data_IF_858852782765
#
_entry.id   IF_858852782765
#
_cell.length_a   1.000
_cell.length_b   1.000
_cell.length_c   1.000
_cell.angle_alpha   90.00
_cell.angle_beta   90.00
_cell.angle_gamma   90.00
#
_symmetry.space_group_name_H-M   'P 1'
#
loop_
_entity.id
_entity.type
_entity.pdbx_description
1 polymer ?
#
# COMPACT_ATOMS: atom_id res chain seq x y z
N UNK A 1 -8.98 5.49 34.46
CA UNK A 1 -10.18 5.45 35.30
C UNK A 1 -11.70 5.22 34.41
N UNK A 2 -12.02 4.80 33.45
CA UNK A 2 -13.10 4.69 32.50
C UNK A 2 -13.31 2.80 32.45
N UNK A 3 -14.75 2.71 33.38
CA UNK A 3 -15.11 0.91 33.35
C UNK A 3 -15.05 0.57 31.83
N UNK A 4 -14.51 -1.15 31.91
CA UNK A 4 -14.46 -1.88 30.71
C UNK A 4 -16.17 -2.43 30.47
N UNK A 5 -16.17 -2.25 29.28
CA UNK A 5 -17.94 -2.66 28.87
C UNK A 5 -17.41 -4.60 28.93
N UNK A 6 -18.61 -4.86 29.62
CA UNK A 6 -18.56 -6.05 30.18
C UNK A 6 -19.64 -6.86 29.66
N UNK A 7 -20.79 -6.26 28.92
CA UNK A 7 -21.70 -6.92 28.28
C UNK A 7 -22.11 -6.83 26.96
N UNK A 8 -23.04 -7.39 26.67
CA UNK A 8 -23.44 -7.39 25.00
C UNK A 8 -24.70 -5.90 24.51
N UNK A 9 -25.22 -5.28 25.94
CA UNK A 9 -25.49 -4.47 25.71
C UNK A 9 -25.11 -3.55 26.08
N UNK A 10 -24.19 -3.56 26.41
CA UNK A 10 -23.74 -1.79 26.75
C UNK A 10 -22.61 -1.69 25.60
N UNK A 11 -21.97 -2.34 24.61
CA UNK A 11 -21.70 -2.22 23.30
C UNK A 11 -23.02 -1.76 22.60
N UNK A 12 -24.05 -2.39 22.68
CA UNK A 12 -25.20 -1.44 21.82
C UNK A 12 -25.47 -0.12 22.36
N UNK A 13 -25.25 0.08 23.53
CA UNK A 13 -25.48 1.53 23.80
C UNK A 13 -24.85 2.22 23.44
N UNK A 14 -23.90 2.44 23.57
CA UNK A 14 -22.37 3.47 23.24
C UNK A 14 -23.11 3.70 21.38
N UNK A 15 -22.73 2.46 20.60
CA UNK A 15 -23.55 2.71 19.01
C UNK A 15 -24.06 3.04 19.08
N UNK A 16 -25.36 3.31 19.42
CA UNK A 16 -26.98 3.78 19.29
C UNK A 16 -26.79 5.57 19.89
N UNK A 17 -26.01 5.72 21.09
CA UNK A 17 -25.11 6.72 21.41
C UNK A 17 -24.31 8.15 20.04
N UNK A 18 -23.62 7.27 19.52
CA UNK A 18 -23.03 8.03 18.58
C UNK A 18 -23.72 8.39 17.56
N UNK A 19 -24.67 7.51 16.90
CA UNK A 19 -25.45 7.36 15.82
C UNK A 19 -26.36 8.36 16.25
N UNK A 20 -27.23 8.74 17.09
CA UNK A 20 -28.04 9.42 17.70
C UNK A 20 -27.74 11.19 17.68
N UNK A 21 -26.22 11.52 17.58
CA UNK A 21 -26.02 12.87 17.41
C UNK A 21 -25.50 13.02 16.28
N UNK A 22 -25.61 11.84 15.36
CA UNK A 22 -25.60 12.40 14.05
C UNK A 22 -26.47 12.82 13.33
N UNK A 23 -27.67 12.00 13.55
CA UNK A 23 -28.82 12.28 13.19
C UNK A 23 -29.52 13.73 13.64
N UNK A 24 -29.35 14.04 14.56
CA UNK A 24 -30.07 15.52 15.37
C UNK A 24 -29.51 16.63 14.30
N UNK A 25 -28.49 16.71 13.89
CA UNK A 25 -28.33 17.86 13.22
C UNK A 25 -28.64 18.09 11.75
N UNK A 26 -29.69 16.68 11.17
CA UNK A 26 -29.94 16.51 9.90
C UNK A 26 -30.96 16.77 9.40
N UNK A 27 -32.26 16.97 10.60
CA UNK A 27 -33.48 16.09 10.75
C UNK A 27 -34.60 17.29 9.95
N UNK A 28 -35.43 16.30 9.03
CA UNK A 28 -36.63 16.08 7.79
C UNK A 28 -37.37 15.18 8.30
N UNK A 29 -38.51 15.56 8.49
CA UNK A 29 -39.45 14.55 8.92
C UNK A 29 -40.84 15.46 7.97
N UNK A 30 -42.28 15.27 7.80
CA UNK A 30 -42.76 13.71 7.75
C UNK A 30 -44.04 13.28 6.77
N UNK A 31 -44.31 11.92 6.08
CA UNK A 31 -44.80 11.41 6.11
C UNK A 31 -46.26 11.48 5.38
N UNK A 32 -46.78 10.84 4.59
CA UNK A 32 -47.94 10.76 3.23
C UNK A 32 -49.28 10.56 3.72
N UNK A 33 -50.43 10.46 2.99
CA UNK A 33 -51.64 9.84 2.83
C UNK A 33 -52.68 10.24 1.74
N UNK A 34 -53.61 8.99 1.18
CA UNK A 34 -53.90 9.75 -0.47
C UNK A 34 -55.68 9.31 0.36
N UNK A 35 -56.22 9.42 -0.79
CA UNK A 35 -57.67 9.35 -1.02
C UNK A 35 -58.20 9.19 -2.92
N UNK A 36 -59.23 8.74 -2.79
CA UNK A 36 -59.53 8.25 -4.33
C UNK A 36 -60.78 8.98 -4.93
N UNK A 37 -61.22 8.78 -6.41
CA UNK A 37 -62.87 8.41 -6.74
C UNK A 37 -62.78 9.80 -7.75
N UNK A 38 -63.29 9.64 -9.13
CA UNK A 38 -63.55 10.03 -9.89
C UNK A 38 -63.98 10.95 -10.78
N UNK A 39 -64.67 10.73 -12.05
CA UNK A 39 -65.35 11.14 -13.00
C UNK A 39 -65.32 12.44 -13.86
N UNK A 40 -65.11 12.23 -15.00
CA UNK A 40 -65.84 13.22 -16.20
C UNK A 40 -65.41 14.63 -17.02
N UNK A 41 -65.77 14.09 -18.40
CA UNK A 41 -65.81 15.42 -19.19
C UNK A 41 -64.26 16.02 -19.85
N UNK A 42 -64.38 16.38 -21.25
CA UNK A 42 -63.73 17.75 -21.81
C UNK A 42 -64.76 18.77 -22.79
N UNK A 43 -64.26 19.15 -23.74
CA UNK A 43 -62.83 20.06 -23.55
C UNK A 43 -62.98 21.45 -23.72
N UNK A 44 -61.38 21.81 -23.84
CA UNK A 44 -61.31 23.10 -25.08
C UNK A 44 -60.14 23.89 -25.01
N UNK A 45 -59.64 24.46 -26.11
CA UNK A 45 -58.29 25.07 -26.41
C UNK A 45 -58.44 26.52 -26.91
N UNK A 46 -57.53 27.17 -27.25
CA UNK A 46 -56.07 27.37 -26.65
C UNK A 46 -55.63 28.60 -26.21
N UNK A 47 -54.68 28.69 -25.66
CA UNK A 47 -54.10 30.00 -26.04
C UNK A 47 -52.27 30.29 -25.55
N UNK A 48 -51.42 30.98 -25.79
CA UNK A 48 -49.69 30.29 -25.90
C UNK A 48 -49.15 32.03 -24.77
N UNK A 49 -48.30 31.43 -24.40
CA UNK A 49 -47.68 32.48 -23.95
C UNK A 49 -46.05 31.63 -23.64
N UNK A 50 -44.64 32.10 -24.33
CA UNK A 50 -43.59 31.23 -23.96
C UNK A 50 -42.53 32.76 -23.53
N UNK A 51 -41.90 32.57 -22.09
CA UNK A 51 -41.14 33.57 -21.27
C UNK A 51 -40.60 32.71 -20.48
N UNK A 52 -39.15 32.64 -20.71
CA UNK A 52 -37.99 32.55 -19.44
C UNK A 52 -38.40 31.58 -18.72
N UNK A 53 -37.36 30.47 -18.19
CA UNK A 53 -36.05 30.90 -17.52
C UNK A 53 -35.17 29.42 -17.68
N UNK A 54 -33.62 30.14 -17.55
CA UNK A 54 -32.73 28.95 -17.60
C UNK A 54 -32.51 28.31 -16.44
N UNK A 55 -31.95 27.20 -16.18
CA UNK A 55 -31.76 26.69 -15.29
C UNK A 55 -30.47 26.74 -14.28
N UNK A 56 -30.38 26.73 -13.47
CA UNK A 56 -29.47 26.60 -12.26
C UNK A 56 -28.95 25.15 -12.28
N UNK A 57 -28.08 24.47 -12.47
CA UNK A 57 -27.82 23.42 -11.92
C UNK A 57 -28.17 23.15 -9.70
N UNK A 58 -28.80 22.29 -9.85
CA UNK A 58 -29.01 21.99 -8.44
C UNK A 58 -27.07 21.87 -7.41
N UNK A 59 -27.04 22.00 -6.09
CA UNK A 59 -25.89 21.96 -6.06
C UNK A 59 -25.51 20.79 -5.51
N UNK A 60 -24.33 20.11 -5.59
CA UNK A 60 -23.69 18.80 -5.20
C UNK A 60 -24.29 18.57 -3.41
N UNK A 61 -25.01 17.78 -3.07
CA UNK A 61 -25.65 17.53 -1.97
C UNK A 61 -24.37 16.76 -0.75
N UNK A 62 -23.69 15.65 -1.79
CA UNK A 62 -22.45 14.52 -1.31
C UNK A 62 -21.49 15.53 -1.11
N UNK A 63 -21.37 17.10 -1.46
CA UNK A 63 -20.05 17.70 -1.77
C UNK A 63 -20.54 18.76 -0.12
N UNK A 64 -21.68 19.47 -0.03
CA UNK A 64 -22.07 19.95 1.13
C UNK A 64 -21.76 18.94 2.48
N UNK A 65 -22.46 17.75 2.34
CA UNK A 65 -22.05 16.80 3.21
C UNK A 65 -21.21 16.63 3.31
N UNK A 66 -19.86 16.64 2.83
CA UNK A 66 -18.33 15.94 3.25
C UNK A 66 -18.20 17.12 3.68
N UNK A 67 -18.07 18.34 3.31
CA UNK A 67 -17.90 19.81 3.73
C UNK A 67 -18.18 20.23 5.61
N UNK A 68 -19.60 20.06 5.70
CA UNK A 68 -20.12 19.72 6.93
C UNK A 68 -19.23 18.97 7.65
N UNK A 69 -19.11 17.67 7.19
CA UNK A 69 -18.44 16.63 8.50
C UNK A 69 -17.00 17.25 8.49
N UNK A 70 -16.10 17.59 7.61
CA UNK A 70 -15.05 18.31 7.62
C UNK A 70 -14.86 19.63 8.31
N UNK A 71 -15.63 20.12 8.84
CA UNK A 71 -16.27 21.36 9.76
C UNK A 71 -16.68 20.77 11.53
N UNK A 72 -17.45 19.86 11.08
CA UNK A 72 -17.35 19.68 12.63
C UNK A 72 -16.00 18.70 13.01
N UNK A 73 -15.27 17.98 12.31
CA UNK A 73 -14.06 17.51 12.85
C UNK A 73 -13.18 18.49 13.75
N UNK A 74 -12.82 19.85 12.87
CA UNK A 74 -12.50 20.48 13.48
C UNK A 74 -12.77 21.48 14.74
N UNK A 75 -14.34 21.47 14.96
CA UNK A 75 -14.64 21.89 15.66
C UNK A 75 -13.94 20.99 17.28
N UNK A 76 -14.19 19.79 17.06
CA UNK A 76 -14.20 18.70 17.92
C UNK A 76 -12.61 19.02 18.52
N UNK A 77 -11.99 18.90 17.41
CA UNK A 77 -10.12 19.23 17.98
C UNK A 77 -10.54 20.27 18.32
N UNK A 78 -11.05 21.10 18.36
CA UNK A 78 -10.89 22.37 19.05
C UNK A 78 -11.42 22.97 20.54
N UNK A 79 -12.94 21.95 20.81
CA UNK A 79 -13.32 21.57 21.81
C UNK A 79 -12.37 20.72 22.53
N UNK A 80 -11.93 19.56 22.27
CA UNK A 80 -10.77 18.68 22.75
C UNK A 80 -9.88 19.58 23.49
N UNK A 81 -9.55 20.56 22.92
CA UNK A 81 -8.00 21.26 23.23
C UNK A 81 -7.95 22.20 23.77
N UNK A 82 -8.74 22.46 24.86
CA UNK A 82 -9.23 23.80 25.60
C UNK A 82 -9.85 22.99 26.79
N UNK A 83 -9.03 21.80 27.72
CA UNK A 83 -9.73 21.62 28.71
C UNK A 83 -8.66 21.02 29.77
N UNK A 84 -6.74 20.82 28.90
CA UNK A 84 -5.82 21.26 30.65
C UNK A 84 -6.03 22.32 31.49
N UNK A 85 -7.03 22.31 31.97
CA UNK A 85 -7.26 23.45 32.93
C UNK A 85 -6.91 23.23 34.29
N UNK A 86 -5.30 22.61 34.49
CA UNK A 86 -4.66 22.07 35.50
C UNK A 86 -4.58 23.37 36.82
N UNK A 87 -4.69 22.90 37.88
CA UNK A 87 -4.46 23.67 39.29
C UNK A 87 -2.89 24.00 39.25
N UNK A 88 -2.17 25.03 39.15
CA UNK A 88 -1.07 25.46 39.38
C UNK A 88 -0.48 24.54 40.62
N UNK A 89 -0.41 23.22 40.11
CA UNK A 89 1.16 22.58 41.54
C UNK A 89 2.22 23.28 40.80
N UNK A 90 3.89 23.67 41.61
CA UNK A 90 4.93 24.15 40.84
C UNK A 90 5.50 23.17 39.84
N UNK A 91 5.86 23.70 38.85
CA UNK A 91 6.00 23.23 37.69
C UNK A 91 7.51 22.30 38.25
N UNK A 92 7.66 20.71 38.10
CA UNK A 92 8.79 20.58 37.84
C UNK A 92 9.63 20.91 36.76
N UNK A 93 11.30 21.58 37.46
CA UNK A 93 11.72 21.84 36.73
C UNK A 93 11.57 21.17 34.91
N UNK A 94 11.75 21.40 33.83
CA UNK A 94 11.59 20.98 32.69
C UNK A 94 13.11 20.20 32.42
N UNK A 95 13.16 18.63 32.50
CA UNK A 95 14.22 17.97 32.15
C UNK A 95 15.00 18.58 31.15
N UNK A 96 16.58 18.56 31.35
CA UNK A 96 17.57 19.25 30.76
C UNK A 96 17.54 19.12 29.15
N UNK A 97 18.00 20.31 28.50
CA UNK A 97 17.71 19.84 26.59
C UNK A 97 18.22 18.35 26.14
N UNK A 98 19.48 18.04 27.18
CA UNK A 98 20.37 16.30 26.76
C UNK A 98 19.04 15.61 27.03
N UNK A 99 18.45 15.59 28.15
CA UNK A 99 17.01 14.58 28.09
C UNK A 99 16.28 14.72 27.15
N UNK A 100 15.48 16.29 26.75
CA UNK A 100 14.74 16.16 25.88
C UNK A 100 15.17 14.85 24.82
N UNK A 101 16.31 16.04 23.79
CA UNK A 101 17.30 15.37 22.54
C UNK A 101 17.14 13.79 22.82
N UNK A 102 17.54 13.15 24.21
CA UNK A 102 17.36 11.83 24.13
C UNK A 102 16.31 10.81 24.02
N UNK A 103 15.44 11.70 24.86
CA UNK A 103 13.37 11.19 24.41
C UNK A 103 13.14 11.10 22.89
N UNK A 104 13.37 12.86 22.48
CA UNK A 104 13.27 13.08 21.11
C UNK A 104 13.76 11.71 20.22
N UNK A 105 15.14 11.54 20.39
CA UNK A 105 15.84 10.60 19.62
C UNK A 105 15.99 9.17 19.87
N UNK A 106 15.49 8.73 20.85
CA UNK A 106 15.08 7.56 21.46
C UNK A 106 13.40 7.23 21.07
N UNK A 107 12.64 8.01 21.00
CA UNK A 107 11.35 7.97 20.17
C UNK A 107 11.55 7.85 18.49
N UNK A 108 12.25 8.46 17.65
CA UNK A 108 12.82 8.42 16.82
C UNK A 108 13.30 7.19 16.40
N UNK A 109 14.42 6.33 17.02
CA UNK A 109 14.70 4.89 17.43
C UNK A 109 13.27 4.72 17.40
N UNK A 110 12.86 3.68 18.08
CA UNK A 110 11.66 3.30 18.35
C UNK A 110 10.36 3.14 17.35
N UNK A 111 10.05 4.45 16.12
CA UNK A 111 8.80 4.12 15.43
C UNK A 111 9.76 3.68 14.01
N UNK A 112 10.75 3.39 13.81
CA UNK A 112 11.43 3.05 12.05
C UNK A 112 10.39 1.86 11.73
N UNK A 113 9.67 2.12 10.80
CA UNK A 113 8.91 1.28 9.50
C UNK A 113 9.60 0.37 8.91
N UNK A 114 11.19 0.77 8.70
CA UNK A 114 11.78 0.33 7.83
C UNK A 114 13.57 -0.05 8.29
N UNK A 115 14.64 -1.08 7.90
CA UNK A 115 15.54 -1.16 8.24
C UNK A 115 15.73 -0.71 6.47
N UNK A 116 16.90 -0.35 6.30
CA UNK A 116 17.27 0.47 5.54
C UNK A 116 19.05 0.72 4.98
N UNK A 117 19.18 -0.09 4.02
CA UNK A 117 20.58 0.20 3.21
C UNK A 117 20.50 0.59 2.62
N UNK A 118 21.46 1.43 1.87
CA UNK A 118 21.52 2.05 0.22
C UNK A 118 22.89 2.60 -0.03
N UNK A 119 23.34 2.22 -1.42
CA UNK A 119 24.81 2.56 -1.52
C UNK A 119 24.91 2.40 -3.26
N UNK A 120 26.00 3.29 -3.73
CA UNK A 120 26.50 3.05 -5.01
C UNK A 120 27.89 3.08 -5.15
N UNK A 121 28.93 2.45 -5.96
CA UNK A 121 30.18 2.38 -6.27
C UNK A 121 30.51 2.78 -7.51
N UNK A 122 31.66 3.52 -7.95
CA UNK A 122 31.44 3.61 -9.23
C UNK A 122 32.35 2.73 -10.12
N UNK A 123 32.44 1.97 -11.33
CA UNK A 123 33.31 0.89 -11.72
C UNK A 123 34.71 1.55 -11.47
N UNK A 124 35.76 0.13 -11.59
CA UNK A 124 37.07 0.46 -11.58
C UNK A 124 37.52 0.64 -13.34
N UNK A 125 36.63 1.21 -13.94
CA UNK A 125 36.94 1.63 -15.51
C UNK A 125 36.67 2.82 -15.72
N UNK A 126 36.58 3.87 -14.23
CA UNK A 126 35.74 5.11 -14.01
C UNK A 126 35.94 5.49 -12.40
N UNK A 127 36.81 5.10 -11.91
CA UNK A 127 36.24 5.00 -10.28
C UNK A 127 36.20 6.67 -9.73
N UNK A 128 36.62 7.67 -10.48
CA UNK A 128 35.97 9.03 -10.34
C UNK A 128 34.66 9.48 -10.83
N UNK A 129 34.29 8.84 -11.85
CA UNK A 129 32.64 8.67 -12.32
C UNK A 129 31.62 7.76 -11.54
N UNK A 130 30.78 8.17 -11.68
CA UNK A 130 29.38 7.02 -11.04
C UNK A 130 28.40 7.71 -12.33
N UNK A 131 27.86 7.25 -13.11
CA UNK A 131 26.49 7.79 -13.46
C UNK A 131 25.54 7.21 -12.97
N UNK A 132 25.28 6.01 -11.80
CA UNK A 132 24.09 5.63 -11.27
C UNK A 132 23.55 6.68 -10.35
N UNK A 133 22.82 6.52 -10.00
CA UNK A 133 22.19 7.29 -9.00
C UNK A 133 21.21 6.61 -7.69
N UNK A 134 21.50 6.48 -6.68
CA UNK A 134 20.34 6.01 -5.27
C UNK A 134 19.63 6.83 -4.86
N UNK A 135 18.01 6.99 -5.07
CA UNK A 135 17.70 7.56 -4.25
C UNK A 135 16.72 6.82 -2.67
N UNK A 136 16.12 7.40 -1.59
CA UNK A 136 16.01 7.26 -0.89
C UNK A 136 15.01 8.60 -0.01
N UNK A 137 13.49 7.80 0.68
CA UNK A 137 12.97 8.78 1.48
C UNK A 137 12.26 7.86 2.39
N UNK A 138 12.88 7.56 3.33
CA UNK A 138 11.81 6.61 4.30
C UNK A 138 11.00 6.79 4.81
N UNK A 139 10.64 8.44 5.29
CA UNK A 139 9.31 9.16 5.40
C UNK A 139 8.33 8.82 4.55
N UNK A 140 8.30 9.04 3.23
CA UNK A 140 7.65 8.59 2.34
C UNK A 140 7.29 7.55 2.20
N UNK A 141 8.72 6.12 2.83
CA UNK A 141 8.46 4.65 2.23
C UNK A 141 8.81 4.76 0.62
N UNK A 142 9.57 5.85 0.00
CA UNK A 142 9.63 5.91 -1.75
C UNK A 142 11.36 5.81 -1.76
N UNK A 143 12.03 4.72 -2.56
CA UNK A 143 12.81 3.89 -3.15
C UNK A 143 13.41 3.87 -4.50
N UNK A 144 14.42 4.95 -4.85
CA UNK A 144 14.68 4.10 -6.50
C UNK A 144 16.30 4.01 -6.73
N UNK A 145 16.16 3.43 -7.53
CA UNK A 145 17.49 3.01 -8.27
C UNK A 145 17.45 3.88 -9.90
N UNK A 146 18.27 4.54 -10.14
CA UNK A 146 18.59 5.04 -11.64
C UNK A 146 20.01 4.69 -12.41
N UNK A 147 19.83 3.79 -12.67
CA UNK A 147 21.14 3.12 -13.92
C UNK A 147 21.28 4.34 -14.76
N UNK A 148 22.39 4.88 -14.91
CA UNK A 148 22.97 6.21 -15.63
C UNK A 148 23.28 6.19 -16.93
N UNK A 149 22.93 6.19 -18.36
CA UNK A 149 24.08 6.25 -19.46
C UNK A 149 23.86 7.55 -20.55
N UNK A 150 24.71 7.45 -21.37
CA UNK A 150 24.79 8.57 -22.16
C UNK A 150 26.74 8.97 -22.83
N UNK A 151 27.42 8.29 -21.68
CA UNK A 151 29.17 8.46 -22.04
C UNK A 151 29.50 9.61 -21.42
N UNK A 152 30.47 10.44 -20.61
CA UNK A 152 30.93 11.45 -20.43
C UNK A 152 30.37 11.72 -19.19
N UNK A 153 30.07 12.69 -18.50
CA UNK A 153 28.94 13.21 -17.41
C UNK A 153 27.24 12.55 -17.85
N UNK A 154 26.67 12.18 -18.63
CA UNK A 154 26.01 12.17 -19.43
C UNK A 154 24.46 11.48 -17.98
N UNK A 155 25.10 10.52 -18.01
CA UNK A 155 23.80 9.21 -17.37
C UNK A 155 23.95 9.99 -15.70
N UNK A 156 24.79 10.49 -15.10
CA UNK A 156 24.77 11.35 -13.70
C UNK A 156 23.80 12.45 -13.82
N UNK A 157 23.83 13.41 -15.00
CA UNK A 157 22.87 14.19 -15.54
C UNK A 157 21.45 14.06 -15.72
N UNK A 158 21.20 12.49 -16.31
CA UNK A 158 20.22 11.59 -16.69
C UNK A 158 19.57 11.38 -15.29
N UNK A 159 20.22 10.51 -14.61
CA UNK A 159 19.53 9.68 -13.06
C UNK A 159 19.64 11.58 -12.23
N UNK A 160 20.45 11.93 -12.09
CA UNK A 160 20.04 13.29 -11.39
C UNK A 160 19.10 14.30 -11.44
N UNK A 161 18.29 14.25 -12.82
CA UNK A 161 17.68 14.84 -13.33
C UNK A 161 16.15 13.93 -12.83
N UNK A 162 16.09 13.04 -12.94
CA UNK A 162 15.32 12.42 -13.07
C UNK A 162 14.20 12.21 -11.41
N UNK A 163 15.53 11.85 -10.24
CA UNK A 163 15.36 12.06 -8.99
C UNK A 163 14.80 13.46 -8.86
N UNK A 164 14.56 14.35 -9.34
CA UNK A 164 13.87 15.98 -8.99
C UNK A 164 12.61 15.55 -9.37
N UNK A 165 12.24 14.74 -10.27
CA UNK A 165 10.96 14.47 -11.00
C UNK A 165 10.09 13.39 -9.74
N UNK A 166 10.76 12.75 -9.04
CA UNK A 166 10.09 12.12 -7.72
C UNK A 166 10.19 12.72 -6.65
N UNK A 167 11.40 13.53 -6.46
CA UNK A 167 11.48 14.58 -5.11
C UNK A 167 10.27 15.76 -5.28
N UNK A 168 9.41 16.03 -6.37
CA UNK A 168 8.26 16.96 -6.84
C UNK A 168 7.15 15.84 -6.95
N UNK A 169 6.94 14.62 -7.25
CA UNK A 169 5.83 13.67 -7.19
C UNK A 169 4.90 13.85 -6.05
N UNK A 170 4.00 13.98 -6.05
CA UNK A 170 2.86 13.99 -4.69
C UNK A 170 2.58 12.69 -4.44
N UNK A 171 3.45 11.36 -3.57
CA UNK A 171 3.02 10.68 -3.03
C UNK A 171 2.79 10.45 -1.55
N UNK A 172 2.04 11.65 -1.09
CA UNK A 172 1.41 11.24 0.57
C UNK A 172 1.08 10.06 0.59
N UNK A 173 0.59 9.99 1.99
CA UNK A 173 0.33 7.98 2.71
C UNK A 173 -1.07 8.15 2.60
N UNK A 174 -1.57 8.98 1.95
CA UNK A 174 -3.57 9.80 2.03
C UNK A 174 -4.12 9.16 0.70
N UNK A 175 -3.47 8.80 -0.41
CA UNK A 175 -4.57 8.43 -1.19
C UNK A 175 -3.97 7.10 -1.62
N UNK A 176 -5.19 6.55 -2.43
CA UNK A 176 -5.63 5.13 -3.01
C UNK A 176 -4.45 4.94 -3.46
N UNK A 177 -4.84 3.26 -3.05
CA UNK A 177 -3.37 2.61 -4.37
C UNK A 177 -3.58 2.99 -5.69
N UNK A 178 -4.80 2.89 -6.06
CA UNK A 178 -5.17 3.42 -7.91
C UNK A 178 -4.34 4.68 -7.92
N UNK A 179 -4.55 5.94 -7.41
CA UNK A 179 -3.95 6.99 -7.06
C UNK A 179 -2.59 7.28 -7.12
N UNK A 180 -1.65 5.56 -6.31
CA UNK A 180 -0.16 5.29 -6.07
C UNK A 180 0.01 5.21 -7.53
N UNK A 181 -0.60 4.34 -7.54
CA UNK A 181 -0.24 4.15 -9.14
C UNK A 181 -0.06 5.30 -10.31
N UNK A 182 -1.23 5.82 -10.44
CA UNK A 182 -1.30 6.49 -10.90
C UNK A 182 -0.34 8.30 -11.15
N UNK A 183 -0.05 8.56 -10.28
CA UNK A 183 0.80 9.07 -10.21
C UNK A 183 2.86 8.74 -9.78
N UNK A 184 2.51 7.61 -9.90
CA UNK A 184 3.94 7.03 -10.06
C UNK A 184 4.16 6.92 -11.56
N UNK A 185 3.26 6.17 -12.24
CA UNK A 185 3.40 6.17 -13.41
C UNK A 185 3.85 7.53 -14.70
N UNK A 186 2.51 8.75 -13.98
CA UNK A 186 2.26 10.12 -14.22
C UNK A 186 3.79 10.53 -14.20
N UNK A 187 4.47 10.36 -12.64
CA UNK A 187 6.01 10.66 -12.72
C UNK A 187 7.00 10.57 -13.53
N UNK A 188 7.24 9.09 -13.62
CA UNK A 188 7.83 8.45 -14.57
C UNK A 188 8.29 8.83 -16.20
N UNK A 189 6.37 9.55 -17.07
CA UNK A 189 6.03 9.70 -17.86
C UNK A 189 6.60 11.67 -17.82
N UNK A 190 6.11 12.21 -16.75
CA UNK A 190 6.99 13.68 -16.58
C UNK A 190 8.04 13.96 -16.53
N UNK A 191 8.85 12.56 -15.68
CA UNK A 191 10.74 12.71 -16.11
C UNK A 191 11.11 12.57 -17.76
N UNK A 192 10.69 11.52 -18.22
CA UNK A 192 11.08 11.10 -19.56
C UNK A 192 11.07 12.90 -20.26
N UNK A 193 9.74 13.64 -20.55
CA UNK A 193 9.41 14.28 -20.94
C UNK A 193 9.92 15.91 -20.53
N UNK A 194 10.29 15.77 -19.52
CA UNK A 194 11.95 16.86 -18.94
C UNK A 194 13.24 16.62 -19.53
N UNK A 195 13.64 15.46 -19.60
CA UNK A 195 14.88 14.33 -20.01
C UNK A 195 14.78 14.92 -21.66
N UNK A 196 13.84 14.52 -22.00
CA UNK A 196 14.11 14.74 -23.72
C UNK A 196 13.13 16.68 -24.03
N UNK A 197 13.15 17.12 -23.46
CA UNK A 197 13.10 19.17 -23.33
C UNK A 197 14.41 19.08 -23.29
N UNK A 198 15.43 18.48 -21.86
CA UNK A 198 16.65 19.19 -21.88
C UNK A 198 17.45 18.76 -22.76
N UNK A 199 17.71 17.59 -23.77
CA UNK A 199 18.31 16.87 -24.51
C UNK A 199 18.00 17.76 -25.73
N UNK A 200 16.76 18.38 -26.11
CA UNK A 200 16.63 18.93 -27.18
C UNK A 200 17.25 20.43 -27.44
N UNK A 201 17.18 21.08 -25.80
CA UNK A 201 17.91 22.59 -25.46
C UNK A 201 19.87 22.54 -25.35
N UNK A 202 19.86 21.07 -24.97
CA UNK A 202 21.31 20.87 -24.26
C UNK A 202 21.92 19.95 -25.70
N UNK A 203 21.83 20.42 -26.79
CA UNK A 203 22.72 19.64 -27.53
C UNK A 203 23.78 18.10 -27.47
N UNK A 204 24.73 18.90 -26.98
CA UNK A 204 25.58 17.92 -25.99
C UNK A 204 25.76 16.74 -25.16
N UNK A 205 23.99 16.74 -24.51
CA UNK A 205 23.57 15.86 -23.78
C UNK A 205 22.85 14.91 -24.76
N UNK A 206 22.92 14.74 -26.69
CA UNK A 206 22.49 13.90 -26.84
C UNK A 206 23.00 12.07 -26.61
N UNK A 207 22.13 11.75 -26.37
CA UNK A 207 22.42 10.26 -26.01
C UNK A 207 22.31 9.55 -24.75
N UNK A 208 22.16 11.19 -23.84
CA UNK A 208 21.74 10.55 -22.57
C UNK A 208 20.72 9.98 -22.14
N UNK A 209 20.79 9.44 -21.57
CA UNK A 209 19.48 8.41 -20.90
C UNK A 209 19.55 7.79 -19.12
N UNK A 210 18.86 6.86 -18.68
CA UNK A 210 19.07 6.38 -17.82
C UNK A 210 17.54 5.48 -17.43
N UNK A 211 17.77 4.21 -16.52
CA UNK A 211 16.43 3.25 -16.20
C UNK A 211 15.98 3.87 -15.07
N UNK A 212 14.67 3.63 -14.54
CA UNK A 212 14.31 3.83 -13.38
C UNK A 212 13.48 2.77 -12.75
N UNK A 213 14.13 2.16 -11.76
CA UNK A 213 13.60 1.64 -10.66
C UNK A 213 12.87 1.92 -9.40
N UNK A 214 11.71 2.40 -9.32
CA UNK A 214 11.02 2.83 -8.34
C UNK A 214 10.44 2.32 -7.11
N UNK A 215 10.02 1.98 -6.03
CA UNK A 215 9.50 1.31 -5.01
C UNK A 215 8.69 2.75 -3.96
N UNK A 216 7.09 2.78 -4.25
CA UNK A 216 6.59 3.27 -3.26
C UNK A 216 5.84 2.61 -1.93
N UNK A 217 6.59 2.13 -1.08
CA UNK A 217 5.58 1.37 -0.25
C UNK A 217 4.30 2.14 0.03
N UNK A 218 3.43 1.17 -0.05
CA UNK A 218 1.79 2.33 0.43
C UNK A 218 1.37 1.17 1.55
N UNK A 219 0.43 1.82 2.23
CA UNK A 219 0.03 1.52 3.73
C UNK A 219 -1.77 1.89 3.89
N UNK A 220 -2.41 0.77 3.22
CA UNK A 220 -3.67 1.26 3.11
C UNK A 220 -4.73 1.49 4.68
N UNK A 221 -5.91 2.12 4.74
CA UNK A 221 -6.48 2.34 5.94
C UNK A 221 -6.94 1.13 6.83
N UNK A 222 -6.59 0.08 6.32
CA UNK A 222 -7.18 -1.48 7.61
C UNK A 222 -5.34 -1.61 7.83
N UNK A 223 -4.87 -0.93 7.35
CA UNK A 223 -3.25 -1.66 8.17
C UNK A 223 -2.38 -2.29 7.07
N UNK A 224 -2.68 -2.63 5.55
CA UNK A 224 -2.42 -3.83 4.89
C UNK A 224 -1.20 -2.52 4.26
N UNK A 225 -0.41 -3.68 3.93
CA UNK A 225 0.70 -2.62 3.33
C UNK A 225 0.96 -3.32 2.10
N UNK A 226 1.37 -2.80 1.01
CA UNK A 226 1.80 -3.31 -0.82
C UNK A 226 3.24 -2.18 -1.07
N UNK A 227 3.43 -2.63 -2.00
CA UNK A 227 4.78 -2.35 -2.91
C UNK A 227 3.62 -1.81 -4.41
N UNK A 228 4.10 -0.33 -4.88
CA UNK A 228 3.87 0.27 -5.68
C UNK A 228 5.10 0.22 -6.53
N UNK A 229 4.93 -0.39 -7.33
CA UNK A 229 6.65 -0.82 -8.60
C UNK A 229 6.43 0.23 -9.75
N UNK A 230 7.27 1.05 -9.90
CA UNK A 230 7.26 1.57 -11.42
C UNK A 230 8.71 1.49 -11.92
N UNK A 231 9.05 0.30 -13.08
CA UNK A 231 10.12 -0.30 -13.53
C UNK A 231 9.96 0.68 -15.27
N UNK A 232 11.41 1.11 -15.60
CA UNK A 232 11.92 1.39 -17.08
C UNK A 232 13.06 0.77 -16.92
N UNK A 233 13.41 -0.25 -18.28
CA UNK A 233 15.28 -0.49 -18.20
C UNK A 233 15.12 -2.36 -17.71
N UNK A 234 16.72 -1.95 -17.51
CA UNK A 234 16.87 -3.27 -17.10
C UNK A 234 17.30 -3.36 -15.38
N UNK A 235 17.47 -2.52 -14.93
CA UNK A 235 17.52 -2.24 -13.27
C UNK A 235 16.47 -3.05 -13.01
N UNK A 236 16.67 -3.99 -11.58
CA UNK A 236 15.70 -5.13 -10.72
C UNK A 236 15.25 -4.49 -9.71
N UNK A 237 13.86 -4.60 -9.17
CA UNK A 237 13.28 -5.03 -8.16
C UNK A 237 13.05 -5.72 -7.54
N UNK A 238 13.70 -6.55 -6.41
CA UNK A 238 12.66 -8.44 -5.86
C UNK A 238 12.08 -7.85 -4.67
N UNK A 239 11.03 -9.19 -4.38
CA UNK A 239 10.70 -9.16 -3.21
C UNK A 239 11.89 -10.28 -2.41
N UNK A 240 12.22 -10.42 -1.31
CA UNK A 240 12.69 -11.64 -0.77
C UNK A 240 11.35 -12.15 0.34
N UNK A 241 11.07 -12.68 0.72
CA UNK A 241 10.06 -13.09 1.32
C UNK A 241 10.48 -13.68 3.04
N UNK A 242 9.75 -13.47 3.86
CA UNK A 242 10.25 -14.21 5.24
C UNK A 242 10.78 -15.44 5.29
N UNK A 243 11.25 -15.50 6.17
CA UNK A 243 12.49 -16.92 6.30
C UNK A 243 13.80 -16.67 5.22
N UNK A 244 13.98 -15.82 4.13
CA UNK A 244 15.11 -15.58 3.55
C UNK A 244 15.47 -16.49 2.43
N UNK A 245 14.71 -17.64 2.10
CA UNK A 245 15.04 -18.46 1.01
C UNK A 245 13.91 -18.33 -0.70
N UNK A 246 13.10 -17.36 -0.43
CA UNK A 246 12.20 -17.38 -1.72
C UNK A 246 11.97 -15.43 -2.06
N UNK A 247 13.06 -15.75 -3.53
CA UNK A 247 12.78 -14.09 -4.06
C UNK A 247 11.81 -14.41 -5.45
N UNK A 248 11.34 -13.23 -5.33
CA UNK A 248 10.26 -13.15 -6.55
C UNK A 248 10.91 -11.82 -7.27
N UNK A 249 11.18 -12.12 -8.49
CA UNK A 249 11.96 -11.07 -9.26
C UNK A 249 10.51 -9.69 -9.65
N UNK A 250 10.13 -9.00 -9.37
CA UNK A 250 9.12 -8.07 -9.58
C UNK A 250 8.95 -7.72 -11.45
N UNK A 251 10.35 -7.26 -10.89
CA UNK A 251 10.22 -6.30 -12.50
C UNK A 251 10.68 -7.14 -13.79
N UNK A 252 10.67 -6.93 -14.58
CA UNK A 252 10.87 -7.55 -16.17
C UNK A 252 11.92 -6.71 -16.73
N UNK A 253 13.17 -6.89 -17.57
CA UNK A 253 13.93 -5.95 -18.14
C UNK A 253 13.68 -5.63 -19.50
N UNK A 254 13.57 -4.52 -19.70
CA UNK A 254 13.46 -3.64 -21.28
C UNK A 254 14.12 -4.25 -22.21
N UNK A 255 14.68 -5.13 -22.46
CA UNK A 255 15.53 -5.87 -23.58
C UNK A 255 15.15 -5.51 -24.63
N UNK A 256 15.99 -5.02 -25.81
CA UNK A 256 15.70 -5.15 -27.05
C UNK A 256 15.88 -6.46 -27.86
N UNK A 257 16.68 -7.23 -27.59
CA UNK A 257 16.98 -8.24 -27.98
C UNK A 257 15.85 -10.06 -28.27
N UNK A 258 15.34 -10.10 -29.57
CA UNK A 258 14.88 -11.02 -29.63
C UNK A 258 13.51 -11.23 -29.07
N UNK A 259 13.01 -10.12 -29.10
CA UNK A 259 12.23 -9.77 -27.64
C UNK A 259 10.98 -11.45 -27.39
N UNK A 260 10.51 -11.55 -26.37
CA UNK A 260 9.48 -12.65 -26.37
C UNK A 260 8.12 -11.82 -26.87
N UNK A 261 7.35 -13.06 -26.98
CA UNK A 261 5.62 -13.00 -27.30
C UNK A 261 4.77 -12.66 -26.37
N UNK A 262 5.06 -13.07 -25.40
CA UNK A 262 4.28 -12.69 -24.27
C UNK A 262 5.28 -12.37 -22.98
N UNK A 263 4.61 -12.08 -22.02
CA UNK A 263 5.00 -11.62 -20.68
C UNK A 263 5.76 -13.19 -19.95
N UNK A 264 4.89 -14.34 -19.97
CA UNK A 264 4.89 -15.21 -19.81
C UNK A 264 6.33 -16.05 -20.29
N UNK A 265 6.38 -15.61 -21.56
CA UNK A 265 7.64 -15.75 -22.34
C UNK A 265 9.17 -15.20 -21.20
N UNK A 266 9.33 -13.87 -20.95
CA UNK A 266 10.02 -12.97 -20.52
C UNK A 266 10.62 -13.51 -19.17
N UNK A 267 9.36 -13.99 -18.42
CA UNK A 267 9.70 -14.77 -17.36
C UNK A 267 10.58 -15.35 -16.93
N UNK A 268 10.24 -16.23 -18.51
CA UNK A 268 10.70 -17.74 -18.55
C UNK A 268 12.19 -17.39 -18.79
N UNK A 269 12.49 -16.57 -19.76
CA UNK A 269 14.01 -16.55 -20.53
C UNK A 269 14.87 -15.92 -19.44
N UNK A 270 14.33 -14.98 -18.91
CA UNK A 270 14.73 -13.62 -17.40
C UNK A 270 15.16 -14.66 -16.30
N UNK A 271 14.15 -15.97 -15.53
CA UNK A 271 14.56 -16.63 -14.99
C UNK A 271 16.43 -17.98 -15.13
N UNK A 272 15.72 -18.01 -16.72
CA UNK A 272 17.17 -18.88 -16.94
C UNK A 272 18.44 -18.27 -17.11
N UNK A 273 18.18 -16.80 -17.40
CA UNK A 273 19.70 -15.88 -17.66
C UNK A 273 20.08 -15.57 -16.19
N UNK A 274 19.35 -15.70 -15.02
CA UNK A 274 19.55 -15.12 -13.98
C UNK A 274 20.39 -16.15 -13.14
N UNK A 275 20.03 -17.44 -13.28
CA UNK A 275 20.94 -18.59 -12.83
C UNK A 275 22.12 -19.00 -13.82
N UNK A 276 22.52 -18.21 -14.83
CA UNK A 276 23.09 -18.91 -15.54
C UNK A 276 24.80 -19.13 -15.13
N UNK A 277 26.04 -20.62 -14.67
CA UNK A 277 26.90 -20.85 -13.99
C UNK A 277 27.61 -21.84 -15.60
N UNK A 278 27.13 -21.73 -16.53
CA UNK A 278 27.96 -22.54 -17.37
C UNK A 278 27.30 -21.94 -18.98
N UNK A 279 27.97 -21.24 -20.04
CA UNK A 279 27.36 -20.37 -20.80
C UNK A 279 26.86 -21.66 -22.16
N UNK A 280 27.13 -23.11 -21.78
CA UNK A 280 26.95 -24.20 -22.37
C UNK A 280 25.90 -24.83 -21.93
N UNK A 281 25.03 -24.86 -21.09
CA UNK A 281 23.74 -25.26 -20.97
C UNK A 281 22.81 -24.31 -21.86
N UNK A 282 22.85 -23.18 -21.63
CA UNK A 282 21.85 -22.02 -22.96
C UNK A 282 21.79 -22.83 -24.13
N UNK A 283 20.73 -22.58 -24.81
CA UNK A 283 20.31 -23.04 -25.99
C UNK A 283 20.51 -21.14 -26.88
N UNK A 284 20.61 -21.21 -28.37
CA UNK A 284 21.29 -20.10 -29.04
C UNK A 284 20.73 -18.43 -28.95
N UNK A 285 19.46 -18.92 -28.89
CA UNK A 285 18.74 -17.20 -28.31
C UNK A 285 18.74 -16.94 -26.67
N UNK A 286 18.83 -18.35 -25.40
CA UNK A 286 19.32 -17.46 -24.14
C UNK A 286 20.53 -17.26 -24.25
N UNK A 287 21.15 -17.54 -25.32
CA UNK A 287 23.05 -17.04 -25.05
C UNK A 287 22.90 -16.20 -26.08
N UNK A 288 22.54 -15.78 -26.86
CA UNK A 288 22.10 -14.19 -27.63
C UNK A 288 21.44 -13.21 -26.90
N UNK A 289 20.75 -13.69 -25.89
CA UNK A 289 20.33 -12.29 -24.95
C UNK A 289 21.07 -12.56 -23.69
N UNK A 290 21.57 -13.51 -23.03
CA UNK A 290 22.62 -13.73 -22.03
C UNK A 290 24.25 -12.29 -22.75
N UNK A 291 24.38 -12.81 -23.69
CA UNK A 291 25.50 -11.65 -24.18
C UNK A 291 25.24 -10.07 -24.90
N UNK A 292 24.13 -10.18 -24.43
CA UNK A 292 23.37 -8.43 -25.04
C UNK A 292 21.94 -7.80 -24.20
N UNK A 293 22.55 -8.56 -22.75
CA UNK A 293 21.17 -8.27 -21.49
C UNK A 293 21.03 -6.49 -21.51
N UNK A 294 22.17 -6.04 -21.36
CA UNK A 294 22.45 -4.31 -21.67
C UNK A 294 22.28 -3.95 -22.83
N UNK A 295 21.15 -4.27 -23.75
CA UNK A 295 20.66 -3.56 -24.74
C UNK A 295 19.44 -3.21 -24.70
N UNK A 296 19.09 -1.92 -23.63
CA UNK A 296 17.67 -1.66 -23.80
C UNK A 296 16.99 -1.35 -24.56
N UNK A 297 15.46 -1.65 -24.89
CA UNK A 297 14.76 -0.98 -25.44
C UNK A 297 13.90 0.15 -25.37
N UNK A 298 13.60 0.27 -23.40
CA UNK A 298 13.05 1.64 -23.27
C UNK A 298 14.24 1.98 -21.71
N UNK A 299 14.01 3.46 -22.27
CA UNK A 299 14.83 4.08 -20.95
C UNK A 299 13.94 5.58 -20.67
N UNK A 300 14.65 6.49 -19.52
CA UNK A 300 14.29 7.78 -19.70
C UNK A 300 15.00 8.94 -20.85
N UNK A 301 14.16 9.15 -21.66
CA UNK A 301 15.50 10.13 -22.07
C UNK A 301 15.62 10.22 -22.96
N UNK A 302 15.89 9.04 -24.23
CA UNK A 302 15.75 8.85 -25.76
C UNK A 302 14.69 8.72 -26.45
N UNK A 303 13.59 8.02 -26.03
CA UNK A 303 12.24 8.07 -26.56
C UNK A 303 10.67 8.08 -26.04
N UNK A 304 9.84 7.57 -26.54
CA UNK A 304 8.82 7.46 -25.99
C UNK A 304 8.60 6.38 -24.69
N UNK A 305 7.86 6.32 -24.09
CA UNK A 305 7.78 4.84 -22.63
C UNK A 305 6.86 4.72 -22.41
N UNK A 306 6.65 3.38 -22.20
CA UNK A 306 5.59 2.78 -21.81
C UNK A 306 5.69 1.92 -20.38
N UNK A 307 5.98 2.83 -19.22
CA UNK A 307 6.21 2.39 -17.76
C UNK A 307 5.73 1.23 -17.39
N UNK A 308 6.31 0.31 -17.11
CA UNK A 308 5.64 -1.00 -16.55
C UNK A 308 5.25 -0.68 -14.54
N UNK A 309 4.07 -0.52 -14.09
CA UNK A 309 3.34 -0.45 -12.93
C UNK A 309 3.10 -1.71 -12.67
N UNK A 310 3.91 -2.46 -11.49
CA UNK A 310 3.07 -3.71 -10.64
C UNK A 310 2.95 -2.95 -8.99
N UNK A 311 2.26 -4.18 -8.75
CA UNK A 311 1.44 -4.31 -7.72
C UNK A 311 1.84 -5.18 -6.86
N UNK A 312 2.11 -5.28 -5.56
CA UNK A 312 2.45 -6.42 -4.77
C UNK A 312 1.70 -6.68 -3.45
N UNK A 313 1.51 -7.35 -2.30
CA UNK A 313 1.32 -6.95 -1.05
C UNK A 313 2.94 -7.13 -0.46
N UNK A 314 3.21 -6.90 0.86
CA UNK A 314 4.48 -7.17 1.45
C UNK A 314 4.16 -7.11 2.90
N UNK A 315 4.71 -7.77 4.06
CA UNK A 315 4.26 -7.82 5.58
C UNK A 315 5.98 -7.79 5.69
N UNK A 316 5.64 -7.40 7.09
CA UNK A 316 6.61 -7.26 7.63
C UNK A 316 7.98 -8.43 7.95
N UNK A 317 9.52 -7.87 7.99
CA UNK A 317 10.62 -8.90 7.68
C UNK A 317 10.47 -9.44 6.41
N UNK A 318 10.06 -9.12 5.70
CA UNK A 318 10.18 -9.40 4.29
C UNK A 318 10.87 -8.18 3.87
N UNK A 319 12.10 -8.52 2.50
CA UNK A 319 13.41 -7.17 2.12
C UNK A 319 12.71 -6.98 0.69
N UNK A 320 12.40 -5.52 0.54
CA UNK A 320 12.54 -4.78 -0.93
C UNK A 320 14.21 -4.97 -1.20
N UNK A 321 14.70 -5.30 -2.47
CA UNK A 321 16.08 -5.12 -2.59
C UNK A 321 15.56 -4.76 -4.20
N UNK A 322 16.05 -3.66 -4.27
CA UNK A 322 16.33 -3.07 -5.75
C UNK A 322 18.04 -2.70 -6.13
N UNK A 323 18.25 -3.44 -7.30
CA UNK A 323 19.99 -3.53 -7.98
C UNK A 323 19.82 -2.79 -9.26
N UNK A 324 21.11 -1.94 -9.73
CA UNK A 324 21.42 -1.58 -10.96
C UNK A 324 22.30 -2.95 -11.86
N UNK A 325 22.44 -2.71 -13.18
CA UNK A 325 22.76 -4.17 -13.79
C UNK A 325 24.28 -4.28 -13.11
N UNK A 326 24.65 -3.66 -12.51
CA UNK A 326 26.19 -4.01 -11.80
C UNK A 326 26.02 -5.24 -10.94
N UNK A 327 25.15 -5.03 -10.19
CA UNK A 327 24.92 -6.09 -9.15
C UNK A 327 24.68 -7.61 -9.86
N UNK A 328 23.49 -7.45 -10.41
CA UNK A 328 22.75 -8.50 -11.21
C UNK A 328 23.54 -9.26 -11.98
N UNK A 329 24.03 -8.36 -13.08
CA UNK A 329 24.88 -9.21 -14.04
C UNK A 329 26.24 -9.90 -13.99
N UNK A 330 26.49 -9.22 -12.38
CA UNK A 330 27.82 -10.26 -11.79
C UNK A 330 27.43 -11.19 -11.17
N UNK A 331 26.60 -10.83 -9.91
CA UNK A 331 25.85 -12.44 -9.29
C UNK A 331 24.56 -12.59 -9.82
N UNK A 332 24.15 -14.20 -9.01
CA UNK A 332 23.09 -14.85 -9.51
C UNK A 332 22.18 -14.47 -8.63
N UNK A 333 21.34 -14.66 -8.59
CA UNK A 333 19.36 -14.82 -7.65
C UNK A 333 19.95 -15.47 -6.20
N UNK A 334 20.95 -16.62 -6.43
CA UNK A 334 20.73 -17.52 -5.60
C UNK A 334 22.11 -16.61 -4.55
N UNK A 335 23.36 -16.06 -5.21
CA UNK A 335 24.04 -15.33 -4.69
C UNK A 335 23.65 -14.11 -3.45
N UNK A 336 22.65 -13.35 -4.69
CA UNK A 336 21.82 -11.95 -3.89
C UNK A 336 20.85 -12.97 -2.28
N UNK A 337 20.26 -13.88 -2.88
CA UNK A 337 19.51 -14.60 -1.41
C UNK A 337 20.66 -14.86 -0.04
N UNK A 338 21.91 -15.49 -0.78
CA UNK A 338 22.80 -15.78 -0.06
C UNK A 338 23.16 -14.60 0.84
N UNK A 339 23.66 -13.88 0.30
CA UNK A 339 24.41 -12.63 0.94
C UNK A 339 22.88 -11.87 1.49
N UNK A 340 22.34 -11.19 1.45
CA UNK A 340 20.99 -10.67 1.26
C UNK A 340 20.76 -11.50 3.30
N UNK A 341 20.50 -12.54 3.05
CA UNK A 341 19.71 -13.65 4.02
C UNK A 341 20.68 -13.74 5.25
N UNK A 342 22.31 -13.38 4.51
CA UNK A 342 23.27 -13.60 5.78
C UNK A 342 22.95 -12.42 6.71
N UNK A 343 22.96 -11.67 6.14
CA UNK A 343 23.30 -10.35 6.50
C UNK A 343 21.99 -9.31 8.03
N UNK A 344 22.31 -9.09 8.98
CA UNK A 344 22.07 -8.58 10.17
C UNK A 344 21.12 -7.69 10.05
N UNK A 345 21.37 -6.47 9.12
CA UNK A 345 20.82 -5.25 8.52
C UNK A 345 21.00 -4.89 7.06
N UNK A 346 20.10 -4.30 6.66
CA UNK A 346 20.07 -3.86 5.51
C UNK A 346 21.15 -3.37 4.50
N UNK A 347 21.66 -1.91 5.69
CA UNK A 347 23.12 -1.50 5.65
C UNK A 347 24.32 -2.61 5.19
N UNK A 348 24.45 -3.37 6.19
CA UNK A 348 25.56 -4.98 5.83
C UNK A 348 25.05 -5.81 4.37
N UNK A 349 23.70 -6.06 4.37
CA UNK A 349 23.59 -6.79 2.85
C UNK A 349 23.47 -5.68 1.65
N UNK A 350 23.86 -4.56 1.34
CA UNK A 350 24.04 -3.77 0.25
C UNK A 350 25.86 -3.50 0.66
N UNK A 351 26.16 -3.28 1.85
CA UNK A 351 27.45 -3.68 1.63
C UNK A 351 28.68 -4.59 1.32
N UNK A 352 27.69 -5.61 1.50
CA UNK A 352 28.13 -6.86 0.89
C UNK A 352 27.91 -7.66 -0.65
N UNK A 353 26.61 -6.94 -0.98
CA UNK A 353 26.06 -7.09 -2.20
C UNK A 353 27.29 -6.48 -3.20
N UNK A 354 28.03 -5.19 -2.76
CA UNK A 354 28.36 -4.10 -3.89
C UNK A 354 29.92 -4.34 -3.31
N UNK A 355 30.84 -5.28 -1.91
CA UNK A 355 31.64 -6.12 -2.39
C UNK A 355 31.69 -7.16 -3.45
N UNK A 356 30.54 -8.04 -3.21
CA UNK A 356 30.90 -9.17 -3.89
C UNK A 356 30.58 -9.10 -5.45
N UNK A 357 29.54 -7.97 -5.87
CA UNK A 357 29.98 -7.67 -7.03
C UNK A 357 30.94 -7.39 -7.80
N UNK A 358 31.56 -6.10 -6.92
CA UNK A 358 32.52 -6.00 -7.32
C UNK A 358 33.83 -6.29 -7.47
N UNK A 359 34.20 -7.70 -6.65
CA UNK A 359 35.61 -8.98 -6.60
C UNK A 359 35.21 -9.51 -7.54
N UNK A 360 33.51 -9.47 -8.00
CA UNK A 360 33.62 -10.62 -9.34
C UNK A 360 33.64 -10.02 -10.84
N UNK A 361 33.23 -8.78 -10.83
CA UNK A 361 33.27 -7.71 -11.73
C UNK A 361 35.12 -8.11 -12.38
N UNK A 362 36.09 -8.08 -11.18
CA UNK A 362 37.68 -8.07 -11.81
C UNK A 362 37.88 -9.70 -12.18
N UNK A 363 36.99 -11.01 -11.57
CA UNK A 363 37.38 -11.93 -12.03
C UNK A 363 37.40 -12.38 -13.58
N UNK A 364 38.09 -13.38 -14.26
CA UNK A 364 37.81 -14.22 -15.44
C UNK A 364 36.32 -15.16 -15.25
N UNK A 365 35.03 -14.59 -14.79
CA UNK A 365 33.67 -15.42 -14.70
C UNK A 365 33.51 -14.78 -15.63
N UNK A 366 32.38 -15.77 -16.30
CA UNK A 366 30.91 -15.38 -17.53
C UNK A 366 30.10 -14.49 -17.27
N UNK A 367 30.21 -13.94 -15.72
CA UNK A 367 29.21 -12.92 -15.21
C UNK A 367 29.87 -11.38 -14.83
N UNK A 368 31.23 -11.61 -15.23
CA UNK A 368 32.48 -10.41 -15.29
C UNK A 368 31.77 -9.39 -15.81
N UNK A 369 31.26 -8.34 -15.13
CA UNK A 369 30.89 -6.99 -15.56
C UNK A 369 31.38 -5.51 -14.92
N UNK A 370 32.66 -4.90 -15.41
CA UNK A 370 32.75 -3.48 -14.74
C UNK A 370 32.00 -2.95 -15.36
N UNK A 371 30.96 -2.09 -14.50
CA UNK A 371 30.08 -0.89 -14.68
C UNK A 371 30.26 -0.32 -13.17
N UNK A 372 29.12 0.60 -12.75
CA UNK A 372 28.97 1.09 -11.95
C UNK A 372 27.94 0.55 -11.27
N UNK A 373 27.65 0.24 -9.99
CA UNK A 373 27.46 -0.56 -9.21
C UNK A 373 26.29 -0.27 -7.98
N UNK A 374 25.04 -0.03 -7.98
CA UNK A 374 23.93 0.66 -6.84
C UNK A 374 23.04 -0.84 -6.42
N UNK A 375 22.77 -0.47 -4.89
CA UNK A 375 21.81 -1.63 -4.11
C UNK A 375 21.14 -0.67 -3.40
N UNK A 376 19.81 -1.09 -3.08
CA UNK A 376 18.96 -0.46 -1.95
C UNK A 376 18.44 -1.94 -1.67
N UNK A 377 18.28 -2.22 0.24
CA UNK A 377 17.54 -3.30 0.53
C UNK A 377 17.06 -2.47 2.04
N UNK A 378 15.51 -2.62 1.12
CA UNK A 378 14.30 -2.29 2.38
C UNK A 378 13.43 -3.22 2.86
N UNK A 379 14.30 -3.60 4.49
CA UNK A 379 13.38 -4.63 5.43
C UNK A 379 12.00 -3.39 6.05
N UNK A 380 11.18 -4.52 5.56
CA UNK A 380 10.12 -4.14 6.19
C UNK A 380 9.95 -4.47 8.09
N UNK A 381 10.00 -3.59 8.78
CA UNK A 381 9.73 -3.63 10.30
C UNK A 381 8.18 -4.15 10.90
N UNK A 382 8.00 -5.29 11.51
CA UNK A 382 6.50 -4.56 11.92
C UNK A 382 6.25 -3.54 13.18
N UNK A 383 5.36 -2.97 12.95
CA UNK A 383 4.60 -1.96 13.96
C UNK A 383 4.74 -2.16 15.43
N UNK A 384 5.73 -1.91 16.08
CA UNK A 384 5.80 -2.11 17.70
C UNK A 384 4.31 -1.24 18.08
N UNK A 385 3.31 -2.39 18.64
CA UNK A 385 2.29 -1.54 19.32
C UNK A 385 2.74 -0.27 20.54
N UNK A 386 2.16 0.62 20.68
CA UNK A 386 2.61 1.39 21.61
C UNK A 386 2.02 1.41 23.18
N UNK A 387 2.81 0.95 24.44
CA UNK A 387 2.56 0.48 25.09
C UNK A 387 1.50 1.36 26.26
N UNK A 388 1.86 2.38 25.82
CA UNK A 388 0.72 3.39 26.30
C UNK A 388 -0.64 3.80 25.99
N UNK A 389 -0.81 2.95 24.71
CA UNK A 389 -2.13 3.00 24.16
C UNK A 389 -3.63 1.95 24.51
N UNK A 390 -3.16 1.70 26.09
CA UNK A 390 -4.61 1.28 26.75
C UNK A 390 -5.19 1.74 28.00
N UNK A 391 -6.12 2.40 27.99
CA UNK A 391 -6.59 2.72 29.23
C UNK A 391 -6.77 1.80 30.50
N UNK A 392 -7.37 2.29 31.44
CA UNK A 392 -7.32 1.32 32.61
C UNK A 392 -9.34 2.07 33.78
N UNK A 393 -9.41 1.02 34.07
CA UNK A 393 -11.19 1.42 34.45
C UNK A 393 -11.00 2.10 36.08
N UNK A 394 -12.58 1.98 36.13
CA UNK A 394 -13.60 2.67 36.91
C UNK A 394 -14.21 3.74 36.33
N UNK A 395 -15.55 4.16 36.64
CA UNK A 395 -17.12 3.39 37.10
C UNK A 395 -18.19 3.83 36.44
N UNK A 396 -19.10 4.09 36.99
CA UNK A 396 -20.69 4.12 36.63
C UNK A 396 -21.11 5.74 36.93
N UNK A 397 -22.14 6.14 36.34
CA UNK A 397 -23.43 5.75 36.57
C UNK A 397 -24.59 7.07 35.43
N UNK A 398 -25.36 6.15 34.78
CA UNK A 398 -27.37 6.33 35.14
C UNK A 398 -27.60 7.66 33.80
N UNK A 399 -28.35 7.72 33.04
CA UNK A 399 -29.87 6.11 32.42
C UNK A 399 -30.93 7.35 31.58
N UNK A 400 -30.95 6.52 30.28
CA UNK A 400 -32.24 7.03 29.72
C UNK A 400 -32.19 5.98 28.36
N UNK A 401 -33.23 5.18 28.51
CA UNK A 401 -33.67 4.30 27.19
C UNK A 401 -34.30 4.90 25.93
N UNK A 402 -33.96 4.11 25.00
CA UNK A 402 -34.85 4.07 23.48
C UNK A 402 -34.64 2.59 22.70
N UNK A 403 -35.44 2.31 21.69
CA UNK A 403 -35.98 0.76 21.77
C UNK A 403 -35.63 0.33 20.47
N UNK A 404 -35.26 -0.44 20.16
CA UNK A 404 -35.21 -1.22 18.49
C UNK A 404 -36.58 -1.78 17.82
N UNK A 405 -36.68 -2.39 16.38
CA UNK A 405 -37.57 -2.72 15.98
C UNK A 405 -37.47 -4.30 16.20
N UNK A 406 -38.75 -5.07 16.67
CA UNK A 406 -39.04 -6.26 17.09
C UNK A 406 -38.82 -6.66 15.85
N UNK A 407 -38.47 -6.93 14.50
CA UNK A 407 -38.33 -7.68 13.72
C UNK A 407 -36.70 -8.03 13.23
N UNK A 408 -35.85 -7.19 13.90
CA UNK A 408 -34.85 -7.35 14.02
C UNK A 408 -34.34 -8.05 14.87
N UNK A 409 -34.83 -7.79 15.96
CA UNK A 409 -34.09 -8.19 17.12
C UNK A 409 -34.71 -9.90 17.38
N UNK A 410 -35.80 -10.76 16.93
CA UNK A 410 -36.23 -12.03 16.60
C UNK A 410 -35.18 -12.38 15.40
N UNK A 411 -34.44 -11.70 14.35
CA UNK A 411 -34.08 -12.60 13.48
C UNK A 411 -32.82 -12.30 13.92
N UNK A 412 -32.13 -12.07 14.66
CA UNK A 412 -30.60 -11.91 15.46
C UNK A 412 -30.89 -13.23 16.50
N UNK A 413 -32.01 -13.30 17.49
CA UNK A 413 -31.92 -14.23 18.18
C UNK A 413 -32.60 -16.11 17.92
N UNK A 414 -32.77 -15.63 16.43
CA UNK A 414 -32.96 -16.71 15.90
C UNK A 414 -32.02 -17.56 15.21
N UNK A 415 -31.12 -16.61 14.80
CA UNK A 415 -29.60 -17.31 14.17
C UNK A 415 -28.61 -17.62 15.55
N UNK A 416 -28.68 -16.89 16.02
CA UNK A 416 -27.14 -16.94 17.09
C UNK A 416 -27.69 -17.97 18.23
N UNK A 417 -29.10 -17.90 18.52
CA UNK A 417 -29.67 -19.04 19.73
C UNK A 417 -28.94 -18.14 21.52
N UNK A 418 -29.19 -19.47 22.45
CA UNK A 418 -28.41 -19.59 23.32
C UNK A 418 -27.08 -20.16 23.40
N UNK A 419 -26.13 -19.82 23.93
CA UNK A 419 -24.60 -20.60 23.55
C UNK A 419 -25.13 -22.44 23.87
N UNK A 420 -24.54 -23.15 23.54
CA UNK A 420 -24.43 -24.34 24.44
C UNK A 420 -23.87 -24.55 25.41
N UNK A 421 -24.11 -25.61 26.64
CA UNK A 421 -23.46 -25.74 27.98
C UNK A 421 -22.12 -25.72 27.94
N UNK A 422 -21.42 -25.09 28.69
CA UNK A 422 -20.07 -24.83 28.77
C UNK A 422 -19.32 -23.89 28.14
N UNK A 423 -19.79 -23.05 27.20
CA UNK A 423 -19.30 -21.98 26.31
C UNK A 423 -19.96 -20.80 26.60
N UNK A 424 -19.38 -19.33 27.31
CA UNK A 424 -19.61 -18.13 27.47
C UNK A 424 -20.32 -17.86 25.88
N UNK A 425 -21.16 -16.69 25.92
CA UNK A 425 -21.66 -15.68 24.82
C UNK A 425 -20.88 -15.21 24.52
N UNK A 426 -19.71 -14.44 24.65
CA UNK A 426 -18.66 -14.45 24.01
C UNK A 426 -17.54 -15.00 23.37
N UNK A 427 -17.31 -16.32 23.96
CA UNK A 427 -16.72 -17.21 23.14
C UNK A 427 -17.23 -17.65 22.21
N UNK A 428 -18.95 -18.04 22.41
CA UNK A 428 -19.72 -18.29 21.28
C UNK A 428 -19.61 -17.46 19.97
N UNK A 429 -19.67 -16.07 20.30
CA UNK A 429 -19.90 -15.34 19.24
C UNK A 429 -18.54 -15.14 18.49
N UNK A 430 -17.60 -14.99 19.17
CA UNK A 430 -15.58 -14.49 18.66
C UNK A 430 -15.19 -16.29 18.18
N UNK A 431 -15.41 -17.32 18.88
CA UNK A 431 -14.67 -19.07 18.35
C UNK A 431 -15.60 -19.77 17.42
N UNK A 432 -17.31 -19.15 17.22
CA UNK A 432 -17.85 -20.01 16.67
C UNK A 432 -18.79 -19.47 15.60
N UNK A 433 -19.48 -18.04 16.17
CA UNK A 433 -20.34 -17.34 14.80
C UNK A 433 -19.67 -16.71 14.24
N UNK A 434 -18.31 -15.81 14.51
CA UNK A 434 -17.68 -15.49 13.56
C UNK A 434 -16.51 -16.33 12.81
N UNK A 435 -16.24 -17.16 13.25
CA UNK A 435 -15.30 -18.18 12.18
C UNK A 435 -16.22 -18.79 11.05
N UNK A 436 -17.26 -19.23 11.43
CA UNK A 436 -18.51 -20.05 10.40
C UNK A 436 -19.17 -18.60 9.17
N UNK A 437 -19.28 -17.57 10.04
CA UNK A 437 -19.65 -16.71 9.23
C UNK A 437 -18.51 -16.51 8.22
N UNK A 438 -17.21 -15.71 8.29
CA UNK A 438 -16.22 -16.07 7.82
C UNK A 438 -15.88 -17.61 6.63
N UNK A 439 -15.85 -18.52 7.16
CA UNK A 439 -15.64 -19.65 6.29
C UNK A 439 -17.01 -19.73 5.43
N UNK A 440 -18.23 -19.18 5.76
CA UNK A 440 -19.28 -19.49 4.34
C UNK A 440 -18.79 -18.29 3.37
N UNK A 441 -17.86 -16.99 4.11
CA UNK A 441 -17.65 -15.74 2.98
C UNK A 441 -17.19 -16.31 1.91
N UNK A 442 -16.14 -17.27 2.52
CA UNK A 442 -15.35 -17.81 1.09
C UNK A 442 -15.37 -19.12 0.58
N UNK A 443 -16.81 -19.41 1.03
CA UNK A 443 -17.78 -20.11 -0.02
C UNK A 443 -18.34 -19.71 -0.96
N UNK A 444 -18.63 -18.41 -1.27
CA UNK A 444 -19.64 -17.69 -1.77
C UNK A 444 -19.11 -17.20 -3.28
N UNK A 445 -17.80 -16.32 -3.01
CA UNK A 445 -17.15 -16.18 -4.52
C UNK A 445 -17.42 -14.73 -4.54
N UNK A 446 -18.15 -13.55 -3.41
CA UNK A 446 -18.65 -12.33 -3.70
C UNK A 446 -17.48 -11.19 -3.30
N UNK A 447 -17.29 -10.39 -3.98
CA UNK A 447 -16.33 -9.28 -3.20
C UNK A 447 -16.94 -8.45 -2.84
N UNK A 448 -15.67 -7.46 -1.80
CA UNK A 448 -16.13 -6.89 -0.74
C UNK A 448 -16.76 -6.76 0.54
N UNK A 449 -16.93 -5.88 1.26
CA UNK A 449 -18.04 -5.91 2.39
C UNK A 449 -19.64 -4.85 2.28
N UNK A 450 -19.71 -4.56 1.12
CA UNK A 450 -20.97 -3.77 0.83
C UNK A 450 -22.07 -5.06 0.65
N UNK A 451 -21.47 -6.06 -0.49
CA UNK A 451 -22.16 -6.85 -0.85
C UNK A 451 -22.91 -7.82 0.16
N UNK A 452 -22.51 -7.73 1.26
CA UNK A 452 -23.05 -8.59 2.50
C UNK A 452 -23.95 -8.11 2.87
N UNK A 453 -24.30 -7.11 3.24
CA UNK A 453 -25.86 -6.51 3.40
C UNK A 453 -26.83 -6.76 2.28
N UNK A 454 -26.69 -6.61 1.17
CA UNK A 454 -27.45 -7.59 0.29
C UNK A 454 -27.94 -8.92 0.10
N UNK A 455 -26.22 -9.57 0.30
CA UNK A 455 -26.34 -11.26 0.66
C UNK A 455 -27.39 -11.50 1.75
N UNK A 456 -27.44 -10.49 3.22
CA UNK A 456 -27.86 -10.69 4.16
C UNK A 456 -29.06 -10.85 4.10
N UNK A 457 -29.86 -10.06 3.15
CA UNK A 457 -31.06 -10.18 3.22
C UNK A 457 -31.66 -11.86 2.02
N UNK A 458 -30.46 -12.19 2.01
CA UNK A 458 -31.05 -13.43 0.67
C UNK A 458 -31.46 -14.62 1.93
N UNK A 459 -32.77 -15.00 0.93
CA UNK A 459 -32.93 -16.02 1.71
C UNK A 459 -32.76 -17.75 2.30
N UNK A 460 -31.83 -18.09 0.79
CA UNK A 460 -30.94 -18.80 0.89
C UNK A 460 -29.64 -18.94 1.21
N UNK A 461 -29.05 -17.81 1.40
CA UNK A 461 -27.96 -17.52 2.43
C UNK A 461 -28.09 -18.01 4.11
N UNK A 462 -29.36 -17.24 4.49
CA UNK A 462 -30.11 -17.18 5.56
C UNK A 462 -30.12 -18.89 6.24
N UNK A 463 -30.56 -19.85 5.00
CA UNK A 463 -30.75 -20.86 5.48
C UNK A 463 -29.61 -22.43 5.38
N UNK A 464 -28.59 -21.90 4.73
CA UNK A 464 -27.18 -22.19 4.73
C UNK A 464 -26.77 -21.97 5.85
N UNK A 465 -26.57 -20.70 6.73
CA UNK A 465 -25.73 -20.32 7.68
C UNK A 465 -26.84 -20.94 8.65
N UNK A 466 -27.79 -21.21 9.06
CA UNK A 466 -28.44 -21.61 10.11
C UNK A 466 -28.22 -23.29 9.73
N UNK A 467 -28.05 -24.27 8.88
CA UNK A 467 -27.54 -25.26 8.85
C UNK A 467 -25.97 -25.51 9.00
N UNK A 468 -25.08 -24.68 9.47
CA UNK A 468 -23.77 -24.68 9.45
C UNK A 468 -23.46 -24.59 11.03
N UNK A 469 -24.55 -23.54 11.58
CA UNK A 469 -24.42 -23.42 13.22
C UNK A 469 -24.81 -24.26 13.89
N UNK A 470 -26.27 -24.82 12.95
CA UNK A 470 -26.99 -26.24 14.07
C UNK A 470 -25.82 -27.02 13.80
N UNK A 471 -24.57 -27.86 12.87
CA UNK A 471 -23.96 -28.75 12.88
C UNK A 471 -22.46 -28.21 13.60
N UNK A 472 -21.77 -26.97 14.02
CA UNK A 472 -21.16 -26.80 14.47
C UNK A 472 -21.30 -26.62 16.43
N UNK A 473 -22.68 -26.19 16.65
CA UNK A 473 -23.06 -26.74 18.27
C UNK A 473 -23.48 -27.61 18.19
N UNK A 474 -23.50 -28.70 17.31
CA UNK A 474 -24.21 -29.89 17.82
C UNK A 474 -23.07 -30.99 17.74
N UNK A 475 -21.81 -30.76 16.90
CA UNK A 475 -20.45 -31.09 17.34
C UNK A 475 -20.03 -30.42 18.89
N UNK A 476 -20.40 -29.52 19.37
CA UNK A 476 -19.33 -28.88 20.34
C UNK A 476 -20.63 -29.58 21.49
N UNK A 477 -21.69 -29.93 21.15
CA UNK A 477 -22.48 -30.62 22.73
C UNK A 477 -21.92 -31.83 22.57
N UNK A 478 -21.31 -32.45 21.55
CA UNK A 478 -20.65 -34.28 21.68
C UNK A 478 -19.19 -34.15 22.27
N UNK A 479 -18.27 -32.71 22.21
CA UNK A 479 -17.31 -33.06 22.63
C UNK A 479 -16.09 -33.34 21.37
N UNK A 480 -16.79 -32.82 19.76
CA UNK A 480 -15.70 -33.02 18.92
C UNK A 480 -15.46 -31.87 18.39
#
# INVERSE_FOLDING_TARGET
MVEPLKTQEEIKEELRRLAAVADSELGLASVATPVEESASAKPDEPAAAQETTGATPEPDQEAIKREALDAAARIIDTIVGEQEGSQQRPLAPAPPESEQRRAEQDAEIERKKFDVGAGSIASEKHPDRNEDVVFVDEKNGLFAVFDGMGGHAAGEVAAGEAVKYLKSGRFPNSISLEQTQSELEGTLREANAGLLSRVRKEPALHGMGTTASVVKVWEGAGGEQKIVVGNIGDSRIYILHRGGTALEQITLDDNSVDPPSSEKEARLLQKTLNGVTDLKSLNPRELAAFRRRNQLSQCLGIATIEPHIYVRDIVDGEQVIITSDGIHDNLTDLEIVDIVSASETAERAVEALLAAASARSREKHLRAKPDDMSAIVVKILAAREDPLASPAPEEENMTAEATLSSEDEAIVQEIAGEPPEGLTAEEWLKDVLIPEAIKMRKVLEGPTFEDFDAEWKNLTFKQKMRTALRKARSDIERGV
#
